data_IF_018565168696
#
_entry.id   IF_018565168696
#
_cell.length_a   1.000
_cell.length_b   1.000
_cell.length_c   1.000
_cell.angle_alpha   90.00
_cell.angle_beta   90.00
_cell.angle_gamma   90.00
#
_symmetry.space_group_name_H-M   'P 1'
#
loop_
_entity.id
_entity.type
_entity.pdbx_description
1 polymer ?
#
# COMPACT_ATOMS: atom_id res chain seq x y z
N UNK A 1 0.35 16.33 -3.46
CA UNK A 1 -0.03 14.90 -2.60
C UNK A 1 -1.01 14.32 -2.95
N UNK A 2 -0.52 12.81 -2.07
CA UNK A 2 -1.26 11.70 -2.68
C UNK A 2 -2.97 11.68 -2.48
N UNK A 3 -3.57 12.28 -2.00
CA UNK A 3 -4.79 12.42 -1.61
C UNK A 3 -5.65 13.22 -2.75
N UNK A 4 -4.68 14.29 -3.61
CA UNK A 4 -5.30 14.87 -4.45
C UNK A 4 -4.98 13.85 -5.35
N UNK A 5 -4.21 13.32 -5.95
CA UNK A 5 -4.20 12.33 -6.96
C UNK A 5 -5.22 11.47 -6.95
N UNK A 6 -5.88 10.97 -5.99
CA UNK A 6 -6.43 9.72 -5.66
C UNK A 6 -7.86 10.14 -6.16
N UNK A 7 -7.77 11.74 -5.46
CA UNK A 7 -9.82 12.50 -6.26
C UNK A 7 -9.39 12.54 -8.29
N UNK A 8 -8.58 12.07 -8.87
CA UNK A 8 -8.55 12.48 -10.48
C UNK A 8 -8.60 11.27 -10.66
N UNK A 9 -8.52 9.78 -10.17
CA UNK A 9 -8.53 8.51 -10.26
C UNK A 9 -9.67 7.97 -9.62
N UNK A 10 -10.52 8.15 -8.98
CA UNK A 10 -11.60 7.47 -8.28
C UNK A 10 -12.36 7.96 -9.90
N UNK A 11 -13.09 7.06 -10.40
CA UNK A 11 -14.02 7.58 -11.10
C UNK A 11 -15.77 8.19 -10.75
N UNK A 12 -16.51 8.90 -11.07
CA UNK A 12 -17.53 9.32 -10.20
C UNK A 12 -18.68 8.94 -10.60
N UNK A 13 -18.44 7.90 -9.88
CA UNK A 13 -19.58 7.53 -9.28
C UNK A 13 -20.12 7.31 -8.02
N UNK A 14 -20.66 8.65 -7.97
CA UNK A 14 -22.00 8.95 -6.99
C UNK A 14 -22.95 8.44 -7.47
N UNK A 15 -23.54 6.56 -7.40
CA UNK A 15 -24.14 6.07 -7.10
C UNK A 15 -24.38 5.83 -5.63
N UNK A 16 -25.27 6.14 -4.64
CA UNK A 16 -25.65 6.40 -3.36
C UNK A 16 -25.28 4.75 -2.90
N UNK A 17 -23.95 4.89 -2.23
CA UNK A 17 -23.80 3.57 -1.36
C UNK A 17 -25.19 2.92 -0.55
N UNK A 18 -25.48 1.61 -0.86
CA UNK A 18 -26.03 1.23 0.53
C UNK A 18 -25.53 1.46 1.48
N UNK A 19 -26.39 2.00 2.59
CA UNK A 19 -25.69 2.05 4.33
C UNK A 19 -25.38 0.21 4.46
N UNK A 20 -24.18 0.44 4.55
CA UNK A 20 -23.62 -1.00 5.55
C UNK A 20 -24.47 -1.36 6.66
N UNK A 21 -24.94 -2.38 6.34
CA UNK A 21 -25.45 -3.21 7.62
C UNK A 21 -24.85 -3.68 8.51
N UNK A 22 -25.15 -3.20 10.12
CA UNK A 22 -24.19 -3.22 11.00
C UNK A 22 -23.09 -4.48 11.67
N UNK A 23 -23.14 -5.22 10.68
CA UNK A 23 -22.03 -6.64 10.81
C UNK A 23 -21.29 -6.08 9.73
N UNK A 24 -21.37 -5.55 8.47
CA UNK A 24 -20.12 -5.02 7.53
C UNK A 24 -19.47 -4.07 8.30
N UNK A 25 -20.26 -3.11 8.80
CA UNK A 25 -19.65 -2.17 9.71
C UNK A 25 -18.54 -2.66 10.56
N UNK A 26 -19.01 -3.45 11.56
CA UNK A 26 -18.00 -4.16 12.82
C UNK A 26 -16.94 -4.81 11.86
N UNK A 27 -17.50 -5.71 10.59
CA UNK A 27 -16.07 -6.25 10.06
C UNK A 27 -15.11 -5.27 9.24
N UNK A 28 -15.61 -4.05 8.70
CA UNK A 28 -14.41 -3.20 8.50
C UNK A 28 -13.66 -2.53 9.55
N UNK A 29 -14.37 -2.09 10.63
CA UNK A 29 -13.59 -2.18 11.85
C UNK A 29 -12.64 -2.86 12.41
N UNK A 30 -13.30 -4.03 13.08
CA UNK A 30 -12.41 -5.16 12.82
C UNK A 30 -10.82 -5.29 12.05
N UNK A 31 -10.93 -4.92 10.30
CA UNK A 31 -9.81 -5.25 9.85
C UNK A 31 -9.21 -3.78 9.78
N UNK A 32 -9.78 -3.00 10.27
CA UNK A 32 -9.10 -1.70 10.36
C UNK A 32 -8.23 -1.64 11.83
N UNK A 33 -8.42 -3.07 12.60
CA UNK A 33 -7.72 -2.64 14.26
C UNK A 33 -6.73 -3.37 14.06
N UNK A 34 -6.22 -4.48 13.12
CA UNK A 34 -5.00 -5.58 12.61
C UNK A 34 -4.28 -4.72 12.30
N UNK A 35 -2.58 -4.91 12.81
CA UNK A 35 -1.57 -3.64 12.56
C UNK A 35 -1.45 -3.80 11.25
N UNK A 36 -1.14 -2.95 10.29
CA UNK A 36 -0.25 -3.25 9.12
C UNK A 36 1.40 -3.87 8.58
N UNK A 37 1.39 -3.77 9.86
CA UNK A 37 2.96 -4.58 10.01
C UNK A 37 2.60 -5.39 11.06
N UNK A 38 2.88 -6.92 11.00
CA UNK A 38 2.93 -7.91 11.23
C UNK A 38 4.77 -8.28 12.23
N UNK A 39 4.58 -7.76 13.34
CA UNK A 39 5.73 -7.33 13.92
C UNK A 39 6.92 -8.92 14.19
N UNK A 40 5.70 -9.90 13.87
CA UNK A 40 6.65 -10.89 14.09
C UNK A 40 7.65 -11.75 13.22
N UNK A 41 7.02 -10.88 12.53
CA UNK A 41 7.70 -10.85 11.01
C UNK A 41 10.04 -10.54 11.72
N UNK A 42 9.38 -9.38 11.93
CA UNK A 42 11.36 -8.58 12.36
C UNK A 42 11.76 -9.60 13.66
N UNK A 43 11.02 -10.46 14.59
CA UNK A 43 11.10 -10.77 16.25
C UNK A 43 12.20 -11.44 15.72
N UNK A 44 12.41 -12.28 15.02
CA UNK A 44 13.40 -13.41 15.18
C UNK A 44 14.77 -12.83 14.77
N UNK A 45 14.99 -11.67 14.00
CA UNK A 45 16.02 -11.16 13.69
C UNK A 45 16.38 -9.79 14.21
N UNK A 46 16.05 -9.43 15.42
CA UNK A 46 15.89 -8.15 16.13
C UNK A 46 15.70 -8.12 17.87
N UNK A 47 15.86 -9.65 18.41
CA UNK A 47 15.16 -10.18 19.81
C UNK A 47 16.36 -8.95 20.23
N UNK A 48 15.07 -8.07 21.23
CA UNK A 48 14.58 -7.23 22.03
C UNK A 48 15.79 -5.79 21.56
N UNK A 49 16.18 -5.39 20.45
CA UNK A 49 17.10 -4.39 19.58
C UNK A 49 15.73 -3.58 19.10
N UNK A 50 15.41 -2.76 19.88
CA UNK A 50 14.34 -2.04 19.64
C UNK A 50 14.98 -0.74 18.49
N UNK A 51 16.14 -0.40 18.58
CA UNK A 51 16.69 0.46 17.78
C UNK A 51 16.98 -0.16 16.30
N UNK A 52 17.75 -1.45 16.25
CA UNK A 52 17.27 -2.02 14.91
C UNK A 52 16.19 -1.99 14.31
N UNK A 53 14.91 -2.83 15.07
CA UNK A 53 13.53 -2.63 14.30
C UNK A 53 13.00 -1.33 13.81
N UNK A 54 13.14 -0.36 14.56
CA UNK A 54 13.47 1.21 14.32
C UNK A 54 14.11 1.58 13.15
N UNK A 55 15.53 1.47 12.76
CA UNK A 55 16.29 1.59 11.81
C UNK A 55 15.52 0.68 10.47
N UNK A 56 14.91 -0.30 10.55
CA UNK A 56 14.26 -1.13 9.53
C UNK A 56 13.14 -0.62 8.86
N UNK A 57 12.29 -0.01 10.06
CA UNK A 57 11.12 -0.02 9.92
C UNK A 57 11.01 1.44 9.16
N UNK A 58 12.36 2.50 9.28
CA UNK A 58 12.79 3.94 9.08
C UNK A 58 13.56 3.30 7.57
N UNK A 59 13.80 2.72 7.29
CA UNK A 59 14.00 2.30 5.72
C UNK A 59 13.21 1.78 5.36
N UNK A 60 12.94 1.06 5.36
CA UNK A 60 10.94 0.55 4.73
C UNK A 60 10.15 1.90 4.74
N UNK A 61 10.32 2.92 5.37
CA UNK A 61 9.20 4.40 5.55
C UNK A 61 10.29 4.60 4.19
N UNK A 62 11.16 5.26 4.16
CA UNK A 62 12.04 5.64 2.75
C UNK A 62 11.40 4.96 1.47
N UNK A 63 11.27 3.62 1.76
CA UNK A 63 10.76 2.84 0.37
C UNK A 63 9.97 3.21 0.00
N UNK A 64 8.76 3.33 0.64
CA UNK A 64 7.07 3.77 0.75
C UNK A 64 7.40 4.95 -0.05
N UNK A 65 7.68 5.90 0.78
CA UNK A 65 7.76 7.14 0.45
C UNK A 65 8.32 7.30 -1.28
N UNK A 66 9.44 6.63 -1.56
CA UNK A 66 10.05 6.67 -3.04
C UNK A 66 9.46 6.05 -4.26
N UNK A 67 8.67 4.99 -3.60
CA UNK A 67 7.92 3.95 -4.29
C UNK A 67 6.11 4.75 -4.31
N UNK A 68 5.61 5.22 -3.57
CA UNK A 68 4.76 6.39 -3.77
C UNK A 68 4.47 7.10 -4.70
N UNK A 69 6.10 8.07 -4.89
CA UNK A 69 5.83 9.07 -5.69
C UNK A 69 6.75 8.48 -6.77
N UNK A 70 7.14 7.30 -7.45
CA UNK A 70 7.30 6.85 -8.84
C UNK A 70 6.35 6.19 -8.88
N UNK A 71 5.23 5.24 -8.27
CA UNK A 71 4.09 4.97 -8.98
C UNK A 71 3.12 6.30 -9.07
N UNK A 72 2.89 7.25 -8.34
CA UNK A 72 2.21 8.36 -9.08
C UNK A 72 2.25 9.24 -10.31
N UNK A 73 3.76 9.38 -10.04
CA UNK A 73 3.99 9.60 -11.58
C UNK A 73 3.75 8.51 -12.80
N UNK A 74 4.14 7.47 -12.69
CA UNK A 74 3.96 7.08 -13.81
C UNK A 74 2.73 6.62 -14.11
N UNK A 75 1.48 6.34 -13.10
CA UNK A 75 0.10 6.57 -13.05
C UNK A 75 -0.27 8.07 -14.09
N UNK A 76 0.18 8.66 -13.58
CA UNK A 76 0.10 9.83 -14.47
C UNK A 76 0.67 9.95 -16.00
N UNK A 77 2.12 9.87 -16.08
CA UNK A 77 2.22 9.62 -17.69
C UNK A 77 1.84 8.37 -18.49
N UNK A 78 1.14 7.72 -17.64
CA UNK A 78 0.85 5.97 -18.21
C UNK A 78 2.26 4.92 -18.60
N UNK A 79 3.21 5.38 -17.93
CA UNK A 79 4.60 4.67 -17.72
C UNK A 79 4.36 3.17 -16.64
N UNK A 80 4.12 2.05 -18.07
CA UNK A 80 3.92 1.27 -17.27
C UNK A 80 5.49 0.29 -17.39
N UNK A 81 6.40 0.82 -17.48
CA UNK A 81 8.00 0.20 -17.05
C UNK A 81 7.91 0.58 -15.86
N UNK A 82 8.18 1.87 -15.36
CA UNK A 82 8.69 2.42 -14.14
C UNK A 82 7.38 2.42 -12.97
N UNK A 83 6.02 2.41 -13.32
CA UNK A 83 5.04 1.65 -12.32
C UNK A 83 5.56 -0.40 -11.96
N UNK A 84 5.60 -0.90 -13.02
CA UNK A 84 5.93 -2.31 -12.69
C UNK A 84 7.47 -2.20 -11.94
N UNK A 85 8.11 -1.79 -11.73
CA UNK A 85 9.84 -1.48 -10.94
C UNK A 85 9.28 -0.90 -9.36
N UNK A 86 9.04 0.14 -9.40
CA UNK A 86 8.05 0.55 -8.27
C UNK A 86 7.51 0.10 -7.34
N UNK A 87 6.19 -0.68 -7.97
CA UNK A 87 5.54 -1.99 -7.62
C UNK A 87 6.32 -3.26 -7.41
N UNK A 88 6.69 -3.46 -8.03
CA UNK A 88 8.26 -4.80 -7.60
C UNK A 88 9.00 -4.42 -6.21
N UNK A 89 9.37 -2.88 -6.47
CA UNK A 89 10.32 -2.28 -5.13
C UNK A 89 9.71 -2.35 -3.97
N UNK A 90 8.23 -1.96 -3.90
CA UNK A 90 7.72 -2.02 -2.99
C UNK A 90 6.68 -2.98 -2.47
N UNK A 91 6.32 -4.00 -3.15
CA UNK A 91 5.77 -5.20 -2.66
C UNK A 91 7.28 -6.10 -1.85
N UNK A 92 8.66 -6.23 -2.55
CA UNK A 92 9.66 -7.35 -1.73
C UNK A 92 10.02 -6.28 -0.45
N UNK A 93 10.06 -4.71 -0.26
CA UNK A 93 9.75 -4.30 1.13
C UNK A 93 8.87 -4.46 2.30
N UNK A 94 7.79 -4.97 1.62
CA UNK A 94 6.45 -5.01 2.02
C UNK A 94 6.64 -6.12 3.31
N UNK A 95 6.95 -7.12 1.81
CA UNK A 95 7.21 -8.35 2.41
C UNK A 95 8.09 -9.12 4.25
N UNK A 96 9.70 -8.24 3.59
CA UNK A 96 10.24 -8.37 3.88
C UNK A 96 10.04 -7.78 5.96
N UNK A 97 9.00 -6.72 5.84
CA UNK A 97 8.80 -6.16 7.52
C UNK A 97 7.59 -7.08 7.62
N UNK A 98 6.71 -7.84 6.97
CA UNK A 98 5.62 -8.23 7.19
C UNK A 98 4.56 -7.02 6.97
N UNK A 99 4.54 -6.27 6.35
CA UNK A 99 3.16 -5.58 5.60
C UNK A 99 2.32 -6.44 4.74
N UNK A 100 2.13 -7.24 4.84
CA UNK A 100 1.41 -7.91 4.02
C UNK A 100 0.24 -7.51 2.73
N UNK A 101 -0.53 -7.07 3.91
CA UNK A 101 -1.99 -6.18 2.74
C UNK A 101 -1.04 -5.36 1.46
N UNK A 102 0.05 -4.76 2.02
CA UNK A 102 0.58 -3.42 1.23
C UNK A 102 1.41 -4.43 -0.11
N UNK A 103 2.23 -5.10 0.20
CA UNK A 103 2.89 -6.43 -0.26
C UNK A 103 1.58 -7.28 -1.43
N UNK A 104 0.61 -7.55 -1.13
CA UNK A 104 -0.48 -8.24 -2.24
C UNK A 104 -0.92 -6.96 -2.82
N UNK A 105 -1.61 -6.12 -2.46
CA UNK A 105 -1.74 -4.74 -3.26
C UNK A 105 -0.77 -4.34 -3.92
N UNK A 106 0.35 -4.63 -3.46
CA UNK A 106 1.49 -3.67 -4.55
C UNK A 106 1.67 -5.08 -5.58
N UNK A 107 1.74 -6.19 -5.42
CA UNK A 107 1.98 -7.56 -6.39
C UNK A 107 0.54 -7.34 -7.60
N UNK A 108 -0.70 -7.09 -7.04
CA UNK A 108 -1.72 -7.07 -8.09
C UNK A 108 -1.20 -6.17 -9.22
N UNK A 109 -0.67 -4.61 -8.61
CA UNK A 109 -0.28 -3.51 -9.54
C UNK A 109 0.79 -3.83 -10.15
N UNK A 110 2.11 -4.46 -9.46
CA UNK A 110 3.09 -5.61 -10.48
C UNK A 110 2.25 -5.76 -11.57
N UNK A 111 1.62 -7.14 -11.03
CA UNK A 111 1.01 -7.22 -12.09
C UNK A 111 0.28 -7.19 -13.59
N UNK A 112 -0.49 -6.34 -13.02
CA UNK A 112 -1.62 -5.21 -14.02
C UNK A 112 -0.70 -4.44 -15.36
N UNK A 113 0.75 -3.81 -14.24
CA UNK A 113 1.44 -2.89 -14.88
C UNK A 113 2.23 -3.89 -16.26
N UNK A 114 2.46 -5.28 -16.08
CA UNK A 114 3.17 -6.11 -16.89
C UNK A 114 2.58 -6.88 -17.98
N UNK A 115 1.09 -6.53 -17.58
CA UNK A 115 0.49 -7.53 -18.93
C UNK A 115 -0.14 -5.59 -19.48
N UNK A 116 0.31 -4.69 -19.50
CA UNK A 116 -0.06 -3.59 -19.98
C UNK A 116 -1.75 -3.31 -20.06
N UNK A 117 -2.25 -3.82 -18.81
CA UNK A 117 -3.75 -3.73 -18.21
C UNK A 117 -3.53 -2.24 -17.33
N UNK A 118 -4.22 -1.51 -18.16
CA UNK A 118 -4.34 0.21 -17.69
C UNK A 118 -5.65 0.27 -16.51
N UNK A 119 -6.92 -0.23 -16.56
CA UNK A 119 -8.07 -0.42 -16.36
C UNK A 119 -7.18 -0.83 -14.91
N UNK A 120 -6.80 -2.14 -14.79
CA UNK A 120 -6.56 -3.09 -13.68
C UNK A 120 -5.68 -2.28 -13.04
N UNK A 121 -5.06 -1.28 -13.57
CA UNK A 121 -3.77 -0.52 -12.85
C UNK A 121 -4.53 0.71 -12.09
N UNK A 122 -5.45 1.13 -12.30
CA UNK A 122 -6.22 2.75 -12.14
C UNK A 122 -7.15 1.59 -10.79
N UNK A 123 -7.80 0.62 -11.38
CA UNK A 123 -8.44 -0.40 -10.11
C UNK A 123 -7.85 -0.38 -8.89
N UNK A 124 -6.69 -1.01 -8.68
CA UNK A 124 -5.64 -1.50 -7.98
C UNK A 124 -4.74 -0.45 -7.41
N UNK A 125 -5.04 0.99 -8.06
CA UNK A 125 -4.12 2.01 -7.33
C UNK A 125 -5.03 2.64 -5.45
N UNK A 126 -5.77 2.84 -6.08
CA UNK A 126 -7.01 3.04 -5.02
C UNK A 126 -6.51 2.32 -3.37
N UNK A 127 -6.31 1.25 -3.57
CA UNK A 127 -6.00 0.00 -2.89
C UNK A 127 -5.13 0.26 -2.04
N UNK A 128 -3.76 0.52 -2.95
CA UNK A 128 -2.67 0.51 -2.79
C UNK A 128 -2.21 2.06 -1.44
N UNK A 129 -2.56 2.73 -1.76
CA UNK A 129 -2.68 3.95 -1.52
C UNK A 129 -3.18 3.83 -0.25
N UNK A 130 -4.42 3.38 -0.02
CA UNK A 130 -4.60 3.06 1.63
C UNK A 130 -4.00 2.23 2.15
N UNK A 131 -2.75 0.97 2.03
CA UNK A 131 -2.52 0.15 2.60
C UNK A 131 -0.90 0.81 2.53
N UNK A 132 -0.53 1.95 2.32
CA UNK A 132 0.57 2.91 2.13
C UNK A 132 0.34 4.19 3.44
N UNK A 133 -0.99 4.49 3.59
CA UNK A 133 -0.78 5.27 4.31
C UNK A 133 -1.04 4.33 6.06
N UNK A 134 -1.69 3.55 6.09
CA UNK A 134 -1.85 2.21 7.20
C UNK A 134 -0.45 2.09 7.64
N UNK A 135 0.38 1.49 6.54
CA UNK A 135 1.69 1.56 6.86
C UNK A 135 2.51 2.77 7.60
N UNK A 136 2.35 3.79 7.15
CA UNK A 136 3.17 5.06 7.16
C UNK A 136 2.44 5.53 8.34
N UNK A 137 1.27 5.56 8.63
CA UNK A 137 0.62 5.60 10.41
C UNK A 137 1.34 4.75 11.25
N UNK A 138 1.43 3.62 11.11
CA UNK A 138 2.27 2.91 12.23
C UNK A 138 3.75 2.60 12.48
N UNK A 139 4.47 3.57 11.30
CA UNK A 139 5.48 3.68 11.46
C UNK A 139 5.89 5.02 12.46
N UNK A 140 5.35 6.26 12.46
CA UNK A 140 5.14 7.02 12.70
C UNK A 140 4.46 7.22 14.35
N UNK A 141 3.78 6.34 14.75
CA UNK A 141 2.97 5.46 15.82
C UNK A 141 3.83 6.12 16.94
#
# INVERSE_FOLDING_TARGET
GLRAVMKRWLPDKTEKAPQPAPAAEKFVAAVQDMPAIDPSVLDPWVENEDDARRNILRRFSETVSASSHDIEQAMACGDLATLQSAAHRLRSGALAVGARSLSSTAAALESAARTGDRVACEGQFGHLVVEMDRVRGQIEA
#
